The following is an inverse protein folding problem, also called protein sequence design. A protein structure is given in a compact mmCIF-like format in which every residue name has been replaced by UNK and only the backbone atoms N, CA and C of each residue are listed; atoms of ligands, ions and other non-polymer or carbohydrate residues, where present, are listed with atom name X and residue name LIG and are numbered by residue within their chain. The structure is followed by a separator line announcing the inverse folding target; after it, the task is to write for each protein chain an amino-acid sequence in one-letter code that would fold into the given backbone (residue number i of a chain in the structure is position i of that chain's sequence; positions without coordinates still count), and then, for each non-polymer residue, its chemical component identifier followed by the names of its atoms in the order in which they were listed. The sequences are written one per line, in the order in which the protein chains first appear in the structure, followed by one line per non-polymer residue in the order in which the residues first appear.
data_IF_415091424910
#
_entry.id   IF_415091424910
#
_cell.length_a   1.000
_cell.length_b   1.000
_cell.length_c   1.000
_cell.angle_alpha   90.00
_cell.angle_beta   90.00
_cell.angle_gamma   90.00
#
_symmetry.space_group_name_H-M   'P 1'
#
loop_
_entity.id
_entity.type
_entity.pdbx_description
1 polymer ?
#
# COMPACT_ATOMS: atom_id res chain seq x y z
N UNK A 1 17.59 -5.77 9.67
CA UNK A 1 16.95 -6.50 10.83
C UNK A 1 16.85 -5.85 12.58
N UNK A 2 18.56 -4.94 12.88
CA UNK A 2 18.65 -3.62 13.51
C UNK A 2 17.53 -3.29 13.45
N UNK A 3 16.90 -2.49 12.36
CA UNK A 3 15.63 -1.67 12.62
C UNK A 3 14.65 -2.35 13.10
N UNK A 4 14.15 -3.57 13.08
CA UNK A 4 13.20 -3.93 13.13
C UNK A 4 13.71 -4.38 15.18
N UNK A 5 14.47 -4.45 15.51
CA UNK A 5 15.35 -4.67 17.13
C UNK A 5 15.21 -3.55 17.90
N UNK A 6 15.14 -2.25 17.11
CA UNK A 6 15.38 -1.08 18.08
C UNK A 6 14.11 -1.25 19.35
N UNK A 7 14.06 -0.51 19.91
CA UNK A 7 12.89 -0.21 21.46
C UNK A 7 11.78 1.02 20.61
N UNK A 8 10.49 -0.07 19.86
CA UNK A 8 9.43 0.26 19.54
C UNK A 8 8.35 1.79 20.55
N UNK A 9 9.15 1.12 22.21
CA UNK A 9 7.69 1.91 22.92
C UNK A 9 8.70 3.84 23.00
N UNK A 10 10.06 3.71 22.40
CA UNK A 10 10.40 4.96 22.72
C UNK A 10 10.52 5.49 21.36
N UNK A 11 9.52 4.79 20.28
CA UNK A 11 9.52 5.94 19.04
C UNK A 11 7.42 7.04 19.50
N UNK A 12 8.20 7.79 20.23
CA UNK A 12 6.83 9.04 20.72
C UNK A 12 5.73 9.40 19.39
N UNK A 13 4.96 8.60 18.96
CA UNK A 13 3.56 9.26 18.60
C UNK A 13 1.97 8.84 19.18
N UNK A 14 1.41 9.85 19.15
CA UNK A 14 0.10 9.96 19.77
C UNK A 14 -1.03 9.22 19.02
N UNK A 15 -0.75 8.75 17.56
CA UNK A 15 -1.63 7.74 16.56
C UNK A 15 -0.81 7.87 14.91
N UNK A 16 -1.06 6.25 14.88
CA UNK A 16 -0.95 5.96 13.01
C UNK A 16 -2.07 5.75 12.95
N UNK A 17 -2.34 6.36 12.04
CA UNK A 17 -4.25 5.50 11.47
C UNK A 17 -3.46 4.45 10.13
N UNK A 18 -2.63 4.46 9.91
CA UNK A 18 -2.37 3.44 8.25
C UNK A 18 -2.64 2.21 9.21
N UNK A 19 -3.64 1.45 9.14
CA UNK A 19 -4.24 -0.18 9.59
C UNK A 19 -4.59 -0.11 10.61
N UNK A 20 -5.11 0.88 11.51
CA UNK A 20 -5.23 0.92 12.92
C UNK A 20 -6.55 -0.39 13.03
N UNK A 21 -7.35 -0.08 12.58
CA UNK A 21 -8.81 -1.19 12.61
C UNK A 21 -8.40 -2.32 12.43
N UNK A 22 -7.23 -2.99 11.44
CA UNK A 22 -6.79 -4.38 11.30
C UNK A 22 -5.60 -4.92 12.52
N UNK A 23 -5.26 -3.43 13.29
CA UNK A 23 -4.03 -4.14 14.13
C UNK A 23 -5.06 -3.85 15.76
N UNK A 24 -6.02 -2.59 15.93
CA UNK A 24 -6.99 -2.88 17.19
C UNK A 24 -7.18 -4.11 17.74
N UNK A 25 -7.64 -5.23 16.96
CA UNK A 25 -8.35 -6.29 17.03
C UNK A 25 -7.18 -7.20 17.71
N UNK A 26 -5.70 -6.98 17.70
CA UNK A 26 -4.69 -7.24 18.68
C UNK A 26 -4.32 -6.86 19.83
N UNK A 27 -5.40 -5.80 20.25
CA UNK A 27 -5.04 -5.14 21.68
C UNK A 27 -6.37 -5.15 22.24
N UNK A 28 -6.20 -6.53 23.00
CA UNK A 28 -6.88 -6.48 24.14
C UNK A 28 -5.96 -6.86 25.17
N UNK A 29 -5.03 -5.29 25.80
CA UNK A 29 -4.24 -5.48 26.90
C UNK A 29 -4.32 -4.08 27.62
N UNK A 30 -4.70 -3.57 28.67
CA UNK A 30 -5.11 -2.78 29.60
C UNK A 30 -3.71 -2.08 29.21
N UNK A 31 -3.08 -0.48 29.71
CA UNK A 31 -2.02 -0.21 29.55
C UNK A 31 -0.97 -0.69 30.81
N UNK A 32 0.55 -0.95 30.81
CA UNK A 32 0.75 -1.85 31.05
C UNK A 32 1.53 -0.74 32.58
N UNK A 33 1.23 -0.61 33.13
CA UNK A 33 1.93 0.34 34.59
C UNK A 33 2.97 -0.22 35.03
N UNK A 34 4.17 0.41 34.78
CA UNK A 34 5.71 0.52 35.07
C UNK A 34 6.06 1.42 36.40
N UNK A 35 6.62 0.04 37.30
CA UNK A 35 7.43 1.30 38.42
C UNK A 35 8.43 2.06 38.40
N UNK A 36 8.08 3.56 38.07
CA UNK A 36 9.18 4.67 37.87
C UNK A 36 8.39 5.38 36.59
N UNK A 37 7.69 6.89 36.47
CA UNK A 37 7.66 7.81 36.22
C UNK A 37 7.85 8.12 34.29
N UNK A 38 6.70 6.96 33.63
CA UNK A 38 6.30 6.65 32.25
C UNK A 38 5.31 5.86 32.19
N UNK A 39 4.31 6.34 31.79
CA UNK A 39 3.09 5.07 31.31
C UNK A 39 3.32 5.02 30.19
N UNK A 40 3.41 3.83 29.23
CA UNK A 40 3.32 3.58 27.94
C UNK A 40 2.41 3.46 27.03
N UNK A 41 2.27 4.36 26.42
CA UNK A 41 0.68 4.10 25.80
C UNK A 41 0.43 2.92 25.23
N UNK A 42 -0.78 2.42 24.71
CA UNK A 42 -1.23 1.39 24.05
C UNK A 42 -0.72 1.25 22.82
N UNK A 43 -0.57 2.73 22.30
CA UNK A 43 -0.17 2.89 20.59
C UNK A 43 1.56 2.59 20.83
N UNK A 44 2.05 2.84 21.95
CA UNK A 44 3.83 2.57 22.21
C UNK A 44 3.90 0.73 21.68
N UNK A 45 3.11 0.30 22.97
CA UNK A 45 3.01 -1.23 23.46
C UNK A 45 3.08 -1.85 21.80
N UNK A 46 1.43 -0.95 21.41
CA UNK A 46 1.10 -1.82 19.80
C UNK A 46 2.47 -1.96 18.91
N UNK A 47 3.25 -0.87 18.63
CA UNK A 47 4.57 -1.03 17.73
C UNK A 47 5.06 -2.04 18.11
N UNK A 48 5.58 -1.97 19.37
CA UNK A 48 6.29 -2.85 19.57
C UNK A 48 5.85 -4.62 19.26
N UNK A 49 5.14 -5.01 19.79
CA UNK A 49 3.83 -6.13 19.36
C UNK A 49 4.46 -6.35 17.45
N UNK A 50 3.92 -5.40 17.01
CA UNK A 50 3.59 -5.78 15.32
C UNK A 50 5.21 -5.94 14.80
N UNK A 51 6.41 -5.46 16.02
CA UNK A 51 7.14 -5.37 15.01
C UNK A 51 7.81 -7.19 15.52
N UNK A 52 7.63 -7.28 16.78
CA UNK A 52 7.69 -9.10 17.34
C UNK A 52 7.33 -10.00 16.20
N UNK A 53 5.90 -9.47 15.87
CA UNK A 53 4.93 -10.39 14.68
C UNK A 53 5.79 -10.62 13.32
N UNK A 54 6.21 -9.39 12.76
CA UNK A 54 7.75 -8.94 11.67
C UNK A 54 8.55 -9.73 11.64
N UNK A 55 9.55 -9.60 13.33
CA UNK A 55 10.37 -10.44 13.51
C UNK A 55 10.54 -12.03 13.22
N UNK A 56 9.24 -12.75 13.96
CA UNK A 56 8.81 -13.97 14.17
C UNK A 56 8.71 -14.50 12.31
N UNK A 57 8.49 -13.89 11.69
CA UNK A 57 8.03 -14.48 10.05
C UNK A 57 9.04 -13.84 9.48
N UNK A 58 10.01 -12.94 9.81
CA UNK A 58 10.94 -12.52 9.11
C UNK A 58 12.05 -13.91 9.64
N UNK A 59 12.50 -14.29 10.94
CA UNK A 59 13.01 -15.50 11.33
C UNK A 59 12.78 -16.62 10.76
N UNK A 60 11.46 -16.61 10.05
CA UNK A 60 11.00 -18.18 9.74
C UNK A 60 10.80 -18.63 8.12
N UNK A 61 11.44 -17.43 7.27
CA UNK A 61 10.83 -17.29 6.13
C UNK A 61 12.20 -17.24 5.15
N UNK A 62 12.17 -17.73 4.19
CA UNK A 62 13.67 -17.62 3.53
C UNK A 62 13.40 -16.79 2.32
N UNK A 63 14.43 -16.54 1.82
CA UNK A 63 14.80 -15.49 1.35
C UNK A 63 13.87 -15.54 -0.61
N UNK A 64 13.77 -16.79 -0.64
CA UNK A 64 13.06 -17.67 -2.02
C UNK A 64 12.00 -17.84 -1.98
N UNK A 65 11.40 -17.56 -0.49
CA UNK A 65 9.78 -17.60 -0.21
C UNK A 65 8.58 -16.73 -1.20
N UNK A 66 7.42 -17.34 -1.44
CA UNK A 66 6.74 -16.69 -1.91
C UNK A 66 5.62 -16.05 -1.00
N UNK A 67 5.46 -14.53 -1.19
CA UNK A 67 4.15 -14.42 -0.32
C UNK A 67 3.09 -14.35 -1.47
N UNK A 68 1.57 -15.04 -1.13
CA UNK A 68 0.45 -14.54 -2.10
C UNK A 68 -0.33 -13.83 -1.48
N UNK A 69 -1.12 -13.19 -2.06
CA UNK A 69 -2.38 -12.55 -2.12
C UNK A 69 -3.37 -13.59 -1.28
N UNK A 70 -4.17 -14.01 -0.39
CA UNK A 70 -5.37 -14.70 -0.19
C UNK A 70 -6.26 -15.38 -1.13
N UNK A 71 -6.13 -14.64 -2.25
CA UNK A 71 -7.25 -15.02 -3.05
C UNK A 71 -6.07 -15.71 -4.26
N UNK A 72 -4.76 -15.72 -4.05
CA UNK A 72 -3.57 -16.49 -5.04
C UNK A 72 -3.58 -15.55 -6.15
N UNK A 73 -4.28 -15.01 -6.85
CA UNK A 73 -3.79 -14.02 -7.72
C UNK A 73 -2.49 -13.36 -7.74
N UNK A 74 -1.91 -12.90 -6.79
CA UNK A 74 -0.91 -12.35 -6.91
C UNK A 74 0.11 -12.81 -5.82
N UNK A 75 1.38 -12.72 -6.17
CA UNK A 75 2.83 -12.88 -5.00
C UNK A 75 3.75 -11.82 -5.05
N UNK A 76 4.95 -11.90 -4.29
CA UNK A 76 5.56 -11.66 -4.17
C UNK A 76 6.25 -12.40 -3.53
N UNK A 77 7.96 -11.57 -3.74
CA UNK A 77 9.07 -12.69 -3.11
C UNK A 77 9.39 -12.16 -2.04
N UNK A 78 9.86 -12.82 -0.96
CA UNK A 78 10.55 -12.23 0.97
C UNK A 78 11.66 -11.68 0.15
N UNK A 79 12.70 -12.04 -0.90
CA UNK A 79 13.91 -10.90 -1.57
C UNK A 79 13.35 -9.20 -1.29
N UNK A 80 12.44 -9.41 -2.04
CA UNK A 80 11.25 -7.97 -2.96
C UNK A 80 10.89 -7.36 -1.39
N UNK A 81 11.00 -7.90 -0.10
CA UNK A 81 10.20 -7.16 1.26
C UNK A 81 11.73 -6.67 1.82
N UNK A 82 12.90 -7.34 1.82
CA UNK A 82 13.64 -7.76 3.07
C UNK A 82 14.11 -6.27 2.95
N UNK A 83 14.87 -6.00 1.49
CA UNK A 83 15.54 -5.17 0.80
C UNK A 83 15.16 -3.69 0.92
N UNK A 84 13.28 -3.47 0.63
CA UNK A 84 13.00 -2.03 0.17
C UNK A 84 12.12 -1.52 1.66
N UNK A 85 10.75 -2.82 2.27
CA UNK A 85 10.19 -1.83 3.18
C UNK A 85 11.13 -1.43 4.53
N UNK A 86 11.69 -1.97 5.13
CA UNK A 86 12.41 -2.08 6.40
C UNK A 86 13.70 -0.85 6.19
N UNK A 87 13.52 0.28 7.44
CA UNK A 87 14.49 1.60 7.02
C UNK A 87 14.30 2.39 6.32
N UNK A 88 14.87 3.04 5.92
CA UNK A 88 14.61 4.01 4.84
C UNK A 88 14.61 4.42 2.64
N UNK A 89 14.71 3.26 2.52
CA UNK A 89 14.91 2.71 1.36
C UNK A 89 13.55 3.18 0.90
N UNK A 90 13.47 3.37 -0.64
CA UNK A 90 12.20 4.03 -1.51
C UNK A 90 11.66 2.13 -1.94
N UNK A 91 10.30 2.28 -1.48
CA UNK A 91 10.05 1.31 -1.78
C UNK A 91 9.88 1.27 -3.75
N UNK A 92 10.60 -0.58 -4.40
CA UNK A 92 9.84 -0.54 -5.42
C UNK A 92 8.55 -0.72 -5.90
N UNK A 93 8.50 -1.23 -7.42
CA UNK A 93 7.53 -1.40 -7.84
C UNK A 93 6.47 -2.43 -7.26
N UNK A 94 7.40 -3.45 -6.83
CA UNK A 94 6.39 -5.05 -6.77
C UNK A 94 5.97 -4.93 -5.23
N UNK A 95 7.04 -4.44 -4.46
CA UNK A 95 6.05 -4.08 -2.99
C UNK A 95 5.35 -3.00 -3.25
N UNK A 96 5.24 -1.65 -3.81
CA UNK A 96 4.44 -0.64 -4.01
C UNK A 96 2.94 -1.16 -4.17
N UNK A 97 3.16 -2.62 -5.70
CA UNK A 97 1.76 -2.85 -6.30
C UNK A 97 1.34 -3.63 -5.06
N UNK A 98 2.15 -5.02 -4.94
CA UNK A 98 1.66 -6.30 -3.65
C UNK A 98 0.57 -5.39 -2.33
N UNK A 99 1.43 -4.17 -1.86
CA UNK A 99 0.87 -4.03 -0.85
C UNK A 99 -0.90 -2.86 -1.11
N UNK A 100 -1.00 -2.66 -2.41
CA UNK A 100 -1.76 -2.12 -2.67
C UNK A 100 -3.16 -3.13 -2.65
N UNK A 101 -2.46 -4.20 -3.68
CA UNK A 101 -3.03 -5.53 -4.01
C UNK A 101 -3.97 -5.87 -2.66
N UNK A 102 -3.10 -6.23 -1.51
CA UNK A 102 -3.50 -6.91 -0.55
C UNK A 102 -4.04 -5.74 0.66
N UNK A 103 -4.31 -4.54 0.46
CA UNK A 103 -5.43 -3.20 0.88
C UNK A 103 -6.35 -3.86 0.09
N UNK A 104 -7.03 -3.70 -1.21
CA UNK A 104 -7.61 -3.84 -2.48
C UNK A 104 -8.41 -5.57 -1.62
N UNK A 105 -7.70 -6.23 -1.33
CA UNK A 105 -8.43 -7.47 -0.86
C UNK A 105 -8.96 -7.54 0.61
N UNK A 106 -8.09 -6.88 1.19
CA UNK A 106 -8.90 -6.95 2.94
C UNK A 106 -9.47 -6.10 3.51
N UNK A 107 -9.71 -4.68 2.53
CA UNK A 107 -10.09 -3.67 3.27
C UNK A 107 -11.13 -3.27 2.62
N UNK A 108 -11.76 -3.80 1.32
CA UNK A 108 -12.83 -3.61 1.15
C UNK A 108 -14.18 -4.49 0.49
N UNK A 109 -15.20 -4.45 0.62
CA UNK A 109 -16.26 -5.27 0.65
C UNK A 109 -16.96 -4.86 -0.99
N UNK A 110 -16.67 -3.81 -1.49
CA UNK A 110 -16.56 -3.93 -3.00
C UNK A 110 -15.43 -3.61 -3.59
N UNK A 111 -16.17 -4.01 -5.28
CA UNK A 111 -14.74 -4.27 -5.97
C UNK A 111 -13.63 -3.21 -5.88
N UNK A 112 -12.41 -3.17 -5.70
CA UNK A 112 -11.07 -2.16 -6.07
C UNK A 112 -10.60 -3.16 -6.72
N UNK A 113 -9.98 -2.30 -8.19
CA UNK A 113 -8.54 -2.44 -8.76
C UNK A 113 -7.61 -1.88 -8.41
N UNK A 114 -6.25 -2.82 -8.98
CA UNK A 114 -5.59 -2.03 -8.98
C UNK A 114 -4.49 -1.93 -10.14
N UNK A 115 -4.34 -0.79 -10.90
CA UNK A 115 -3.31 -1.25 -12.30
C UNK A 115 -2.11 -1.31 -11.67
N UNK A 116 -1.13 -1.69 -12.57
CA UNK A 116 0.43 -2.02 -12.38
C UNK A 116 0.37 -0.40 -12.56
N UNK A 117 1.58 -0.13 -12.03
CA UNK A 117 2.42 1.00 -12.50
C UNK A 117 2.84 1.20 -13.78
N UNK A 118 3.09 0.86 -14.28
CA UNK A 118 3.30 0.58 -15.99
C UNK A 118 2.23 0.47 -17.09
N UNK A 119 1.06 0.38 -16.58
CA UNK A 119 0.03 0.47 -17.35
C UNK A 119 -0.20 1.94 -18.27
N UNK A 120 0.38 3.29 -18.19
CA UNK A 120 0.46 4.33 -18.63
C UNK A 120 1.29 4.18 -19.78
N UNK A 121 2.39 3.43 -19.71
CA UNK A 121 3.42 3.24 -20.95
C UNK A 121 2.95 1.75 -21.51
N UNK A 122 2.91 0.84 -21.10
CA UNK A 122 2.53 -0.11 -22.03
C UNK A 122 1.17 -0.62 -22.40
N UNK A 123 0.35 0.17 -21.71
CA UNK A 123 -1.13 0.05 -22.37
C UNK A 123 -1.82 -0.41 -20.69
N UNK A 124 -3.31 -0.14 -20.46
CA UNK A 124 -3.97 -0.54 -19.84
C UNK A 124 -4.40 -2.32 -20.49
N UNK A 125 -4.77 -2.97 -19.07
CA UNK A 125 -5.15 -4.31 -19.62
C UNK A 125 -6.79 -4.07 -20.26
N UNK A 126 -6.99 -5.65 -21.01
CA UNK A 126 -8.39 -5.65 -21.58
C UNK A 126 -9.42 -5.36 -20.53
N UNK A 127 -10.25 -4.50 -20.71
CA UNK A 127 -11.53 -4.35 -19.72
C UNK A 127 -12.11 -5.87 -18.95
N UNK A 128 -12.26 -6.29 -18.18
CA UNK A 128 -12.24 -7.49 -17.31
C UNK A 128 -14.17 -8.07 -18.13
N UNK A 129 -13.87 -9.10 -18.87
CA UNK A 129 -15.38 -9.46 -19.32
C UNK A 129 -16.95 -10.08 -18.43
N UNK A 130 -16.48 -9.77 -16.90
CA UNK A 130 -17.27 -10.05 -16.44
C UNK A 130 -17.65 -8.90 -14.73
N UNK A 131 -16.96 -8.05 -15.35
CA UNK A 131 -17.12 -6.50 -14.24
C UNK A 131 -17.69 -5.65 -15.28
N UNK A 132 -18.85 -5.26 -14.48
CA UNK A 132 -19.35 -3.93 -14.99
C UNK A 132 -18.12 -2.89 -14.49
N UNK A 133 -18.00 -1.60 -15.12
CA UNK A 133 -17.54 -0.35 -14.42
C UNK A 133 -18.49 -0.20 -13.30
N UNK A 134 -19.81 -0.40 -13.31
CA UNK A 134 -20.48 0.30 -12.08
C UNK A 134 -20.31 -0.85 -10.77
N UNK A 135 -19.91 -1.96 -11.03
CA UNK A 135 -19.89 -2.61 -9.82
C UNK A 135 -18.50 -2.37 -9.59
N UNK A 136 -17.15 -1.66 -9.79
CA UNK A 136 -16.54 -1.12 -9.27
C UNK A 136 -16.37 0.27 -8.36
N UNK A 137 -16.44 0.25 -7.14
CA UNK A 137 -15.77 1.45 -6.23
C UNK A 137 -14.36 2.11 -6.09
N UNK A 138 -13.02 1.27 -6.20
CA UNK A 138 -12.40 2.72 -6.49
C UNK A 138 -11.18 1.40 -7.42
N UNK A 139 -10.86 2.41 -8.29
CA UNK A 139 -9.17 1.92 -9.23
C UNK A 139 -8.39 2.45 -8.44
N UNK A 140 -7.16 1.93 -8.36
CA UNK A 140 -5.96 2.62 -7.60
C UNK A 140 -4.84 2.42 -8.74
N UNK A 141 -4.23 3.66 -9.36
CA UNK A 141 -3.03 4.01 -10.53
C UNK A 141 -2.00 4.32 -9.91
N UNK A 142 -0.86 3.35 -9.13
CA UNK A 142 0.44 4.21 -8.94
C UNK A 142 1.09 4.79 -10.14
N UNK A 143 1.90 5.90 -9.81
CA UNK A 143 2.27 6.60 -10.65
C UNK A 143 3.70 6.78 -10.64
N UNK A 144 4.61 6.28 -11.63
CA UNK A 144 6.38 6.20 -11.29
C UNK A 144 6.57 7.33 -12.15
N UNK A 145 6.85 8.52 -11.38
CA UNK A 145 8.09 9.92 -12.58
C UNK A 145 9.31 8.85 -12.17
N UNK A 146 9.85 8.30 -13.46
CA UNK A 146 11.58 7.84 -13.83
C UNK A 146 11.99 9.09 -13.86
N UNK A 147 12.16 10.14 -14.51
CA UNK A 147 13.05 10.85 -14.58
C UNK A 147 13.50 11.84 -12.46
N UNK A 148 12.70 11.84 -11.99
CA UNK A 148 13.17 12.26 -10.52
C UNK A 148 12.95 10.71 -9.42
N UNK A 149 13.55 9.36 -9.91
CA UNK A 149 12.72 8.51 -9.28
C UNK A 149 11.50 8.50 -8.19
N UNK A 150 10.41 9.18 -8.46
CA UNK A 150 9.08 9.59 -7.40
C UNK A 150 8.06 8.73 -7.22
N UNK A 151 7.17 8.44 -6.53
CA UNK A 151 5.72 7.78 -6.54
C UNK A 151 4.86 9.03 -6.36
N UNK A 152 3.92 8.59 -7.74
CA UNK A 152 2.47 9.67 -6.78
C UNK A 152 1.43 8.35 -7.04
N UNK A 153 0.36 8.92 -7.31
CA UNK A 153 -1.08 7.86 -6.95
C UNK A 153 -2.13 8.67 -7.50
N UNK A 154 -3.08 8.20 -8.55
CA UNK A 154 -4.03 8.14 -9.12
C UNK A 154 -5.28 7.78 -8.34
N UNK A 155 -6.26 8.01 -7.78
CA UNK A 155 -7.18 7.24 -6.70
C UNK A 155 -8.62 7.22 -7.78
N UNK A 156 -9.46 7.05 -8.03
CA UNK A 156 -10.24 6.89 -9.19
C UNK A 156 -11.47 5.95 -7.67
N UNK A 157 -12.31 7.11 -7.62
CA UNK A 157 -13.86 6.53 -6.89
C UNK A 157 -15.11 6.62 -7.67
N UNK A 158 -15.78 5.68 -7.46
CA UNK A 158 -17.09 5.78 -8.78
C UNK A 158 -18.24 5.52 -7.72
N UNK A 159 -18.74 6.80 -7.68
CA UNK A 159 -20.19 7.05 -6.97
C UNK A 159 -21.19 6.73 -7.63
N UNK A 160 -21.85 5.41 -7.59
CA UNK A 160 -22.94 5.48 -8.21
C UNK A 160 -24.50 5.53 -7.38
N UNK A 161 -24.23 6.33 -6.42
CA UNK A 161 -25.33 6.75 -5.49
C UNK A 161 -26.17 8.00 -5.98
N UNK A 162 -25.27 9.14 -6.48
CA UNK A 162 -25.46 10.18 -6.34
C UNK A 162 -26.46 10.85 -7.84
N UNK A 163 -27.26 11.63 -8.01
CA UNK A 163 -28.34 11.84 -8.77
C UNK A 163 -27.46 11.89 -10.15
N UNK A 164 -26.35 11.71 -10.46
CA UNK A 164 -25.49 11.71 -11.28
C UNK A 164 -24.85 10.68 -10.86
N UNK A 165 -24.29 9.63 -11.59
CA UNK A 165 -23.35 8.51 -11.13
C UNK A 165 -21.64 9.63 -11.64
N UNK A 166 -21.05 9.35 -10.69
CA UNK A 166 -19.78 10.47 -10.79
C UNK A 166 -18.56 9.70 -10.37
N UNK A 167 -17.37 10.22 -11.33
CA UNK A 167 -16.54 9.59 -10.93
C UNK A 167 -15.49 10.50 -10.20
N UNK A 168 -15.06 10.57 -8.66
CA UNK A 168 -13.95 11.13 -7.99
C UNK A 168 -12.70 11.16 -8.36
N UNK A 169 -11.84 11.80 -8.60
CA UNK A 169 -10.68 11.20 -9.49
C UNK A 169 -9.65 12.28 -8.27
N UNK A 170 -8.77 11.53 -7.30
CA UNK A 170 -7.77 12.11 -6.34
C UNK A 170 -6.12 11.55 -7.08
N UNK A 171 -6.00 13.21 -7.24
CA UNK A 171 -4.12 13.36 -7.63
C UNK A 171 -3.54 13.71 -6.12
N UNK A 172 -2.46 12.59 -5.85
CA UNK A 172 -1.57 12.59 -5.02
C UNK A 172 -0.20 12.48 -5.44
N UNK A 173 0.75 13.52 -4.77
CA UNK A 173 2.30 12.90 -4.66
C UNK A 173 2.92 13.70 -3.54
N UNK A 174 4.17 13.25 -2.92
CA UNK A 174 4.66 14.09 -1.32
C UNK A 174 5.46 15.03 -1.46
N UNK A 175 5.95 15.53 -2.57
CA UNK A 175 6.87 16.49 -2.87
C UNK A 175 6.32 18.18 -2.73
N UNK A 176 4.93 17.76 -3.38
CA UNK A 176 3.86 19.25 -3.52
C UNK A 176 4.83 20.16 -5.11
N UNK A 177 5.16 19.11 -5.76
CA UNK A 177 5.68 19.62 -7.09
C UNK A 177 4.56 19.78 -8.46
N UNK A 178 4.07 20.96 -8.92
CA UNK A 178 2.95 21.10 -9.70
C UNK A 178 3.53 20.04 -11.11
N UNK A 179 4.47 20.07 -11.69
CA UNK A 179 5.32 19.57 -12.64
C UNK A 179 4.75 17.58 -12.57
N UNK A 180 4.25 16.82 -11.14
CA UNK A 180 3.96 15.75 -11.40
C UNK A 180 2.49 15.75 -11.31
N UNK A 181 1.87 16.80 -10.76
CA UNK A 181 -0.07 16.98 -10.64
C UNK A 181 -0.45 17.04 -12.79
N UNK A 182 0.89 17.88 -13.60
CA UNK A 182 0.52 18.35 -14.96
C UNK A 182 0.79 16.48 -15.15
N UNK A 183 1.49 16.00 -14.94
CA UNK A 183 1.69 14.53 -15.51
C UNK A 183 0.79 13.80 -15.40
N UNK A 184 0.32 13.56 -14.18
CA UNK A 184 -1.00 13.11 -13.61
C UNK A 184 -1.74 13.03 -14.17
N UNK A 185 -2.73 14.60 -14.18
CA UNK A 185 -3.61 14.71 -15.42
C UNK A 185 -3.48 14.68 -16.30
N UNK A 186 -2.08 14.29 -17.57
CA UNK A 186 -2.63 14.10 -18.27
C UNK A 186 -2.64 12.27 -18.53
N UNK A 187 -1.74 11.33 -17.47
CA UNK A 187 -2.22 10.34 -17.53
C UNK A 187 -3.70 10.07 -17.82
N UNK A 188 -4.47 10.65 -16.63
CA UNK A 188 -5.89 10.53 -16.76
C UNK A 188 -6.91 10.78 -17.91
N UNK A 189 -6.34 12.05 -18.04
CA UNK A 189 -7.14 12.86 -19.46
C UNK A 189 -7.15 11.85 -20.81
N UNK A 190 -5.73 11.14 -20.93
CA UNK A 190 -5.47 11.10 -21.92
C UNK A 190 -5.33 9.13 -22.22
N UNK A 191 -5.39 8.71 -21.25
CA UNK A 191 -5.74 7.08 -20.66
C UNK A 191 -5.93 6.17 -20.41
N UNK A 192 -6.72 7.16 -18.90
CA UNK A 192 -6.88 6.18 -18.12
C UNK A 192 -8.55 6.26 -18.25
N UNK A 193 -8.78 7.71 -18.41
CA UNK A 193 -10.56 8.06 -18.89
C UNK A 193 -10.61 7.55 -19.89
N UNK A 194 -9.79 7.43 -21.48
CA UNK A 194 -10.36 6.61 -22.29
C UNK A 194 -10.46 5.28 -22.25
N UNK A 195 -9.75 4.77 -21.44
CA UNK A 195 -9.94 3.24 -20.87
C UNK A 195 -11.08 2.96 -20.36
N UNK A 196 -11.49 3.90 -19.13
CA UNK A 196 -12.87 3.60 -18.68
C UNK A 196 -13.99 3.70 -19.82
N UNK A 197 -13.80 4.87 -20.76
CA UNK A 197 -15.09 5.06 -21.53
C UNK A 197 -15.38 3.57 -22.89
N UNK A 198 -14.15 3.25 -23.08
CA UNK A 198 -13.75 1.98 -23.89
C UNK A 198 -14.24 0.87 -22.82
N UNK A 199 -14.23 0.39 -21.31
CA UNK A 199 -14.92 -0.21 -20.86
C UNK A 199 -16.09 -0.38 -20.56
N UNK A 200 -16.74 0.98 -20.04
CA UNK A 200 -18.20 1.37 -19.86
C UNK A 200 -19.42 0.85 -21.46
N UNK A 201 -18.38 0.90 -22.62
CA UNK A 201 -18.73 0.79 -24.11
C UNK A 201 -19.05 -0.48 -24.12
N UNK A 202 -18.01 -1.44 -23.81
CA UNK A 202 -18.35 -3.14 -24.19
C UNK A 202 -19.15 -3.61 -23.08
N UNK A 203 -19.45 -3.11 -21.94
CA UNK A 203 -20.60 -3.54 -20.56
C UNK A 203 -21.71 -3.07 -21.23
N UNK A 204 -21.91 -2.13 -21.98
CA UNK A 204 -23.17 -1.34 -21.93
C UNK A 204 -24.09 -2.24 -23.31
N UNK A 205 -25.64 -1.99 -22.91
CA UNK A 205 -26.36 -2.20 -24.02
C UNK A 205 -26.12 -0.87 -25.15
N UNK A 206 -27.33 -1.29 -26.64
CA UNK A 206 -27.23 -0.27 -27.61
C UNK A 206 -27.60 0.85 -27.25
N UNK A 207 -28.59 0.84 -26.30
CA UNK A 207 -29.39 2.12 -25.74
C UNK A 207 -28.27 3.02 -25.19
N UNK A 208 -27.56 2.79 -23.52
CA UNK A 208 -26.45 3.10 -22.50
C UNK A 208 -25.72 3.80 -23.63
N UNK A 209 -25.38 2.83 -25.00
CA UNK A 209 -24.26 3.36 -25.90
C UNK A 209 -24.37 4.52 -26.27
N UNK A 210 -25.56 5.07 -26.99
CA UNK A 210 -26.08 6.09 -27.77
C UNK A 210 -25.77 7.08 -26.69
N UNK A 211 -26.78 6.89 -25.23
CA UNK A 211 -26.71 7.70 -24.00
C UNK A 211 -25.10 8.35 -23.90
N UNK A 212 -24.26 7.68 -24.19
CA UNK A 212 -22.75 8.21 -23.95
C UNK A 212 -22.11 7.67 -23.23
N UNK A 213 -20.89 7.45 -22.45
CA UNK A 213 -20.34 7.87 -20.56
C UNK A 213 -21.19 8.61 -19.89
N UNK A 214 -21.71 7.89 -18.48
CA UNK A 214 -22.67 8.42 -18.11
C UNK A 214 -22.07 9.39 -16.84
N UNK A 215 -21.11 9.67 -16.79
CA UNK A 215 -20.51 10.06 -15.36
C UNK A 215 -20.15 11.40 -15.78
N UNK A 216 -20.28 11.95 -14.52
CA UNK A 216 -19.64 13.59 -14.45
C UNK A 216 -18.69 12.61 -13.75
N UNK A 217 -17.23 13.72 -14.34
CA UNK A 217 -16.24 13.84 -13.31
C UNK A 217 -15.38 14.78 -12.46
N UNK A 218 -14.97 14.31 -11.64
CA UNK A 218 -14.87 15.38 -10.29
C UNK A 218 -13.13 15.58 -10.03
N UNK A 219 -12.28 16.21 -9.77
CA UNK A 219 -10.99 16.29 -10.41
C UNK A 219 -10.54 16.66 -8.89
N UNK A 220 -9.45 16.30 -8.36
CA UNK A 220 -8.92 16.86 -6.98
C UNK A 220 -7.10 16.65 -6.93
N UNK A 221 -6.76 17.74 -6.48
CA UNK A 221 -5.25 17.74 -6.38
C UNK A 221 -5.16 17.52 -4.73
N UNK A 222 -4.51 16.83 -4.59
CA UNK A 222 -4.05 16.94 -2.78
C UNK A 222 -2.70 16.99 -2.62
N UNK A 223 -2.17 18.03 -1.67
CA UNK A 223 -1.23 19.03 -1.55
C UNK A 223 -0.67 18.36 -0.29
N UNK A 224 -1.13 17.50 0.85
CA UNK A 224 -0.64 17.60 1.96
C UNK A 224 -1.11 15.75 2.32
N UNK A 225 -0.06 15.40 2.84
CA UNK A 225 0.81 15.41 3.80
C UNK A 225 1.74 15.44 2.40
N UNK A 226 3.24 15.93 3.30
CA UNK A 226 4.03 16.15 2.29
C UNK A 226 5.13 15.07 2.94
N UNK A 227 6.11 14.31 2.69
CA UNK A 227 7.32 13.28 3.16
C UNK A 227 7.89 14.54 4.11
N UNK A 228 8.53 13.25 5.05
CA UNK A 228 9.85 14.44 5.54
C UNK A 228 11.02 14.24 5.35
N UNK A 229 11.32 13.09 3.61
CA UNK A 229 12.39 12.59 3.49
C UNK A 229 12.10 13.17 2.13
N UNK A 230 13.05 12.50 1.04
CA UNK A 230 13.45 12.22 -0.32
C UNK A 230 13.25 10.65 -0.69
N UNK A 231 12.78 9.85 0.25
CA UNK A 231 12.55 8.77 -0.11
C UNK A 231 11.49 7.65 0.46
N UNK A 232 10.44 8.45 0.87
CA UNK A 232 9.04 7.59 1.38
C UNK A 232 7.86 7.84 0.97
N UNK A 233 8.29 8.50 -0.45
CA UNK A 233 6.85 8.46 -1.73
C UNK A 233 6.34 7.30 -1.61
N UNK A 234 6.74 6.24 -1.77
CA UNK A 234 6.04 4.98 -1.63
C UNK A 234 5.04 4.56 -0.54
N UNK A 235 6.03 5.16 0.35
CA UNK A 235 4.53 5.08 1.80
C UNK A 235 3.54 5.93 2.11
N UNK A 236 4.29 7.31 1.52
CA UNK A 236 3.00 8.25 1.65
C UNK A 236 1.52 7.59 0.41
N UNK A 237 1.84 6.82 -0.78
CA UNK A 237 1.20 6.92 -1.78
C UNK A 237 0.59 5.89 -0.97
N UNK A 238 1.00 4.62 -0.36
CA UNK A 238 0.53 3.87 0.03
C UNK A 238 -0.88 4.13 1.47
N UNK A 239 -0.30 5.01 2.23
CA UNK A 239 -0.72 5.86 3.43
C UNK A 239 -2.66 6.28 2.90
N UNK A 240 -2.23 7.29 1.63
CA UNK A 240 -2.81 8.00 0.68
C UNK A 240 -4.16 7.28 0.41
N UNK A 241 -3.28 5.63 -0.43
CA UNK A 241 -4.49 4.95 -0.85
C UNK A 241 -5.66 3.76 -0.05
N UNK A 242 -4.99 3.75 1.35
CA UNK A 242 -5.35 3.48 2.75
C UNK A 242 -7.02 3.88 3.20
N UNK A 243 -6.30 5.56 3.39
CA UNK A 243 -7.65 6.63 3.81
C UNK A 243 -8.61 6.76 2.98
N UNK A 244 -8.10 6.64 1.81
CA UNK A 244 -9.60 6.54 0.90
C UNK A 244 -10.45 5.21 1.03
N UNK A 245 -9.38 4.05 1.11
CA UNK A 245 -10.09 2.63 0.56
C UNK A 245 -11.01 2.56 2.10
N UNK A 246 -10.46 2.52 3.12
CA UNK A 246 -11.00 2.57 4.59
C UNK A 246 -12.34 3.84 4.64
N UNK A 247 -12.21 4.89 3.83
CA UNK A 247 -13.47 5.65 4.19
C UNK A 247 -12.72 6.45 5.47
N UNK A 248 -11.91 6.34 6.06
CA UNK A 248 -11.01 7.63 6.82
C UNK A 248 -10.45 8.44 6.14
N UNK A 249 -10.87 9.32 6.01
CA UNK A 249 -10.02 10.59 4.93
C UNK A 249 -9.28 11.48 5.63
N UNK A 250 -8.56 10.77 6.80
CA UNK A 250 -7.90 12.06 7.88
C UNK A 250 -6.89 12.23 7.42
N UNK A 251 -6.48 11.31 6.89
CA UNK A 251 -4.47 11.35 6.90
C UNK A 251 -3.94 12.78 5.82
N UNK A 252 -4.89 13.29 4.91
CA UNK A 252 -4.59 14.47 4.35
C UNK A 252 -3.98 15.84 5.76
N UNK A 253 -4.60 15.38 6.87
CA UNK A 253 -4.80 16.55 7.53
C UNK A 253 -3.53 16.41 8.38
N UNK A 254 -2.46 15.23 8.41
CA UNK A 254 -1.85 14.57 9.51
C UNK A 254 -0.50 15.79 9.29
N UNK A 255 0.40 15.30 10.65
CA UNK A 255 1.29 16.26 10.22
C UNK A 255 2.80 14.94 10.27
N UNK A 256 3.04 14.66 8.96
CA UNK A 256 3.89 13.75 8.74
C UNK A 256 5.40 13.77 9.44
N UNK A 257 6.06 13.23 10.54
CA UNK A 257 7.32 13.05 10.77
C UNK A 257 8.22 11.93 10.19
N UNK A 258 9.46 12.04 10.21
CA UNK A 258 10.20 10.43 10.25
C UNK A 258 9.83 9.42 10.85
N UNK A 259 9.67 9.69 12.03
CA UNK A 259 9.26 8.86 13.08
C UNK A 259 7.57 7.95 12.91
N UNK A 260 6.82 9.26 12.40
CA UNK A 260 5.33 8.86 11.57
C UNK A 260 5.83 7.52 10.58
N UNK A 261 6.54 7.77 9.68
CA UNK A 261 6.96 7.15 8.56
C UNK A 261 7.64 6.27 8.79
N UNK A 262 8.66 5.97 10.02
CA UNK A 262 8.92 4.86 10.22
C UNK A 262 7.99 3.80 11.13
N UNK A 263 6.63 3.92 11.51
CA UNK A 263 5.82 3.52 12.24
C UNK A 263 4.98 3.40 11.09
N UNK A 264 4.70 3.80 9.52
CA UNK A 264 4.07 3.65 8.70
C UNK A 264 4.59 2.13 8.13
N UNK A 265 5.93 2.90 7.81
CA UNK A 265 6.69 1.11 7.17
C UNK A 265 6.69 -0.08 7.66
N UNK A 266 6.61 -0.07 9.28
CA UNK A 266 6.56 -0.95 9.81
C UNK A 266 4.98 -1.75 10.30
N UNK A 267 4.49 -0.59 9.80
CA UNK A 267 2.73 -1.13 9.75
C UNK A 267 2.58 -1.60 8.17
N UNK A 268 2.87 -1.43 7.07
CA UNK A 268 3.09 -1.51 5.94
C UNK A 268 3.98 -3.40 5.81
N UNK A 269 4.96 -3.56 6.58
CA UNK A 269 5.83 -4.48 6.63
C UNK A 269 4.59 -5.75 7.36
N UNK A 270 4.52 -5.38 8.44
CA UNK A 270 3.65 -6.14 9.61
C UNK A 270 2.43 -6.79 8.29
N UNK A 271 1.65 -6.03 7.54
CA UNK A 271 0.58 -6.38 7.33
C UNK A 271 0.90 -7.15 5.39
N UNK A 272 1.95 -6.88 5.09
CA UNK A 272 2.37 -7.57 3.75
C UNK A 272 2.83 -9.08 4.72
N UNK A 273 3.73 -9.52 6.31
CA UNK A 273 3.70 -10.35 6.45
C UNK A 273 3.00 -11.76 7.30
N UNK A 274 2.16 -10.75 7.54
CA UNK A 274 1.08 -11.43 8.53
C UNK A 274 -0.51 -11.78 7.75
N UNK A 275 -0.59 -10.60 6.81
CA UNK A 275 -1.90 -10.95 5.98
C UNK A 275 -1.68 -11.72 4.62
N UNK A 276 -0.42 -11.69 3.93
CA UNK A 276 -0.28 -12.81 2.97
C UNK A 276 -0.36 -14.07 3.57
N UNK A 277 -0.68 -15.06 2.38
CA UNK A 277 -0.07 -16.23 2.78
C UNK A 277 0.98 -16.62 2.37
N UNK A 278 2.02 -16.99 3.08
CA UNK A 278 3.50 -17.34 2.70
C UNK A 278 3.20 -19.23 2.32
N UNK A 279 3.98 -19.18 1.02
CA UNK A 279 3.92 -20.57 0.82
C UNK A 279 4.96 -21.25 1.35
N UNK A 280 4.80 -22.58 1.81
CA UNK A 280 5.22 -23.52 2.26
C UNK A 280 6.66 -23.89 1.20
N UNK A 281 7.59 -23.53 1.38
CA UNK A 281 9.16 -23.97 0.62
C UNK A 281 9.00 -25.60 0.91
N UNK A 282 9.40 -26.45 -0.14
CA UNK A 282 9.56 -27.82 -0.22
C UNK A 282 10.72 -28.31 0.66
N UNK A 283 10.28 -29.03 1.87
CA UNK A 283 11.58 -28.88 3.32
C UNK A 283 12.97 -29.40 2.73
N UNK A 284 13.66 -29.60 1.39
CA UNK A 284 14.77 -30.00 0.68
C UNK A 284 15.22 -28.43 0.12
N UNK A 285 14.49 -27.43 0.15
CA UNK A 285 14.86 -25.97 -0.08
C UNK A 285 14.88 -25.31 1.20
N UNK A 286 14.09 -25.94 2.27
CA UNK A 286 14.32 -25.01 3.61
C UNK A 286 15.44 -25.72 4.48
N UNK A 287 15.92 -26.98 3.83
CA UNK A 287 17.35 -27.39 4.57
C UNK A 287 18.34 -26.75 3.65
N UNK A 288 18.70 -26.59 2.77
CA UNK A 288 19.82 -26.17 2.09
C UNK A 288 19.25 -24.33 2.43
N UNK A 289 18.31 -23.85 2.40
CA UNK A 289 18.16 -22.58 2.61
C UNK A 289 18.90 -22.38 3.81
N UNK A 290 18.60 -22.77 4.85
CA UNK A 290 18.92 -23.34 6.36
C UNK A 290 20.45 -23.22 6.79
N UNK A 291 21.04 -23.97 5.61
CA UNK A 291 22.22 -24.44 5.50
C UNK A 291 23.07 -23.00 5.25
N UNK A 292 22.57 -22.23 3.80
CA UNK A 292 23.51 -21.44 3.35
C UNK A 292 22.83 -20.24 4.28
N UNK A 293 21.95 -20.06 5.33
CA UNK A 293 21.55 -18.77 5.77
C UNK A 293 22.40 -19.07 7.37
N UNK A 294 23.23 -20.10 8.29
CA UNK A 294 24.01 -20.63 8.77
C UNK A 294 25.30 -19.89 7.88
N UNK A 295 25.42 -20.42 6.68
CA UNK A 295 26.82 -20.07 6.12
C UNK A 295 27.33 -18.40 6.39
N UNK A 296 25.64 -17.95 5.77
CA UNK A 296 26.03 -16.38 5.51
C UNK A 296 26.43 -16.10 6.99
N UNK A 297 25.35 -16.18 7.76
CA UNK A 297 25.65 -15.97 9.45
C UNK A 297 27.02 -15.79 9.76
N UNK A 298 27.67 -17.18 9.60
CA UNK A 298 29.39 -17.09 10.12
C UNK A 298 29.74 -16.57 9.02
N UNK A 299 29.91 -16.01 8.06
CA UNK A 299 30.40 -15.29 7.55
C UNK A 299 30.31 -14.02 7.65
N UNK A 300 29.23 -12.93 7.87
CA UNK A 300 29.14 -11.72 8.11
C UNK A 300 29.16 -11.47 9.66
N UNK A 301 28.73 -12.76 10.78
CA UNK A 301 29.54 -12.40 12.04
C UNK A 301 30.66 -12.42 12.39
N UNK A 302 31.74 -12.13 11.09
CA UNK A 302 33.19 -12.24 11.61
C UNK A 302 33.51 -10.65 10.88
N UNK A 303 33.22 -9.45 11.27
CA UNK A 303 33.48 -8.19 11.57
C UNK A 303 32.87 -7.83 13.18
#
# INVERSE_FOLDING_TARGET
MEWLRQVWTDVNLTSVELFETENSAHVLAEPATLDGDGEISTVQLLHQTLAEAVLEKYNSTVLSSDLRLPSGQDSIRFDQIVGFVAGNRMLNDDILRFTLLLMAEQLTTSQTLVFSPHAPMLGFPRPPQHTRLTSVSFMILPVFFSSSNHWGIIIVEVDMDMPTPTIYVFYYESIGADSYLSVMKEIWNKKLLAHLKLWYVQDCDDRARAEGFPFTVVEEAISVPLQPDGTSCGVMVIAMAYSYLTGNRDFPLHKVTKAYVACMRLRILWMVMTKAVIEPIPQLIKEHASKTNKELKKALGRH
#
